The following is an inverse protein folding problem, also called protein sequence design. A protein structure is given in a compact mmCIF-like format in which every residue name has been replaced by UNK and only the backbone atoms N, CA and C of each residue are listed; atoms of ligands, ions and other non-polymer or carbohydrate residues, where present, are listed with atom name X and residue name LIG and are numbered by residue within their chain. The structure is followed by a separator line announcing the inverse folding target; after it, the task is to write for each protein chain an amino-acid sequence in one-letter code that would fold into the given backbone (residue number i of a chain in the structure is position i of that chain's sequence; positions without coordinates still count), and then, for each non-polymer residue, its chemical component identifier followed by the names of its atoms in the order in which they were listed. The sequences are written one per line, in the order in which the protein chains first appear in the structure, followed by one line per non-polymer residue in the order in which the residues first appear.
data_IF_428936212067
#
_entry.id   IF_428936212067
#
_cell.length_a   1.000
_cell.length_b   1.000
_cell.length_c   1.000
_cell.angle_alpha   90.00
_cell.angle_beta   90.00
_cell.angle_gamma   90.00
#
_symmetry.space_group_name_H-M   'P 1'
#
loop_
_entity.id
_entity.type
_entity.pdbx_description
1 polymer ?
#
# COMPACT_ATOMS: atom_id res chain seq x y z
N UNK A 1 7.73 5.73 10.75
CA UNK A 1 7.00 4.51 11.38
C UNK A 1 5.68 3.81 9.93
N UNK A 2 5.78 2.41 10.06
CA UNK A 2 4.95 1.86 9.53
C UNK A 2 3.93 1.23 9.76
N UNK A 3 2.29 1.25 9.27
CA UNK A 3 1.36 0.75 9.63
C UNK A 3 1.02 -0.08 8.94
N UNK A 4 1.20 -1.36 8.93
CA UNK A 4 0.74 -2.41 8.03
C UNK A 4 -1.13 -2.95 7.89
N UNK A 5 -1.91 -2.87 7.21
CA UNK A 5 -3.10 -2.82 7.11
C UNK A 5 -3.76 -4.75 6.52
N UNK A 6 -3.67 -5.18 7.44
CA UNK A 6 -4.41 -6.71 6.94
C UNK A 6 -5.48 -6.58 5.86
N UNK A 7 -5.79 -8.16 4.89
CA UNK A 7 -7.04 -8.07 4.20
C UNK A 7 -7.98 -8.48 4.95
N UNK A 8 -9.71 -8.05 4.67
CA UNK A 8 -10.42 -8.58 4.87
C UNK A 8 -11.70 -8.65 3.87
N UNK A 9 -12.75 -9.05 4.35
CA UNK A 9 -13.87 -9.32 3.67
C UNK A 9 -14.39 -7.85 2.98
N UNK A 10 -15.69 -7.89 2.22
CA UNK A 10 -16.54 -6.75 1.47
C UNK A 10 -17.72 -6.71 2.67
N UNK A 11 -18.33 -7.46 3.36
CA UNK A 11 -19.16 -7.61 4.04
C UNK A 11 -18.85 -8.25 5.40
N UNK A 12 -18.53 -8.22 6.60
CA UNK A 12 -18.08 -8.85 8.02
C UNK A 12 -18.31 -7.94 9.49
N UNK A 13 -18.99 -8.08 10.13
CA UNK A 13 -18.73 -8.17 11.35
C UNK A 13 -18.57 -9.16 12.22
N UNK A 14 -17.57 -9.77 11.92
CA UNK A 14 -16.59 -11.13 12.71
C UNK A 14 -15.60 -10.39 12.83
N UNK A 15 -14.84 -10.82 13.78
CA UNK A 15 -12.98 -10.42 14.68
C UNK A 15 -12.60 -10.28 13.19
N UNK A 16 -11.50 -10.13 13.33
CA UNK A 16 -10.26 -9.78 12.24
C UNK A 16 -9.99 -11.11 12.52
N UNK A 17 -9.54 -11.78 11.12
CA UNK A 17 -9.04 -13.07 10.91
C UNK A 17 -7.28 -13.02 11.19
N UNK A 18 -6.93 -13.54 12.25
CA UNK A 18 -5.73 -14.23 12.79
C UNK A 18 -4.71 -14.67 12.04
N UNK A 19 -5.12 -15.41 10.45
CA UNK A 19 -4.60 -15.73 9.15
C UNK A 19 -3.93 -14.05 8.68
N UNK A 20 -4.92 -13.52 8.59
CA UNK A 20 -4.72 -12.24 7.45
C UNK A 20 -3.70 -11.45 8.40
N UNK A 21 -3.69 -11.44 9.51
CA UNK A 21 -2.87 -10.69 10.59
C UNK A 21 -1.60 -11.28 10.26
N UNK A 22 -1.22 -12.43 10.61
CA UNK A 22 -0.46 -13.83 10.29
C UNK A 22 0.32 -13.45 9.03
N UNK A 23 -0.52 -13.59 7.98
CA UNK A 23 0.09 -12.97 6.37
C UNK A 23 1.19 -11.70 6.80
N UNK A 24 0.50 -10.53 7.17
CA UNK A 24 1.49 -8.86 6.96
C UNK A 24 2.78 -9.44 8.12
N UNK A 25 2.79 -10.56 8.87
CA UNK A 25 3.91 -10.45 9.97
C UNK A 25 5.96 -10.80 9.12
N UNK A 26 5.74 -11.15 7.75
CA UNK A 26 7.21 -11.65 7.23
C UNK A 26 7.33 -10.44 6.20
N UNK A 27 6.20 -9.58 5.50
CA UNK A 27 7.02 -8.36 5.16
C UNK A 27 6.50 -7.26 6.28
N UNK A 28 6.25 -7.28 7.77
CA UNK A 28 6.81 -6.42 8.62
C UNK A 28 7.82 -6.62 8.98
N UNK A 29 8.09 -7.86 9.41
CA UNK A 29 9.72 -8.26 9.82
C UNK A 29 10.79 -7.93 8.68
N UNK A 30 10.73 -7.88 7.33
CA UNK A 30 11.41 -7.22 6.30
C UNK A 30 11.57 -5.90 6.24
N UNK A 31 10.89 -5.52 6.58
CA UNK A 31 10.49 -3.97 6.43
C UNK A 31 11.10 -3.38 7.46
N UNK A 32 11.02 -4.23 8.94
CA UNK A 32 11.61 -3.71 10.48
C UNK A 32 13.23 -3.74 10.08
N UNK A 33 13.39 -4.90 9.29
CA UNK A 33 15.08 -4.83 8.85
C UNK A 33 16.24 -4.12 8.02
N UNK A 34 15.43 -3.39 7.29
CA UNK A 34 15.70 -2.49 5.87
C UNK A 34 15.45 -1.47 6.20
N UNK A 35 14.73 -0.90 7.69
CA UNK A 35 14.45 0.48 8.09
C UNK A 35 15.47 0.03 9.47
N UNK A 36 16.44 -0.84 10.17
CA UNK A 36 16.72 -0.92 11.50
C UNK A 36 17.91 0.25 11.89
N UNK A 37 18.41 0.59 10.67
CA UNK A 37 19.62 2.10 10.66
C UNK A 37 19.13 3.37 10.94
N UNK A 38 17.93 3.01 10.46
CA UNK A 38 17.02 4.93 10.55
C UNK A 38 16.06 4.47 11.23
N UNK A 39 16.04 3.21 12.81
CA UNK A 39 14.88 3.53 14.03
C UNK A 39 13.35 3.38 13.21
N UNK A 40 13.38 2.30 11.87
CA UNK A 40 11.78 2.35 11.33
C UNK A 40 11.40 1.77 12.66
N UNK A 41 10.03 1.95 13.07
CA UNK A 41 9.29 0.92 14.11
C UNK A 41 8.21 0.52 12.89
N UNK A 42 7.64 -0.57 12.69
CA UNK A 42 6.63 -1.28 12.37
C UNK A 42 5.52 -2.26 13.25
N UNK A 43 4.57 -1.33 12.69
CA UNK A 43 3.12 -2.23 13.55
C UNK A 43 1.90 -2.48 12.59
N UNK A 44 1.89 -3.75 12.87
CA UNK A 44 0.29 -4.56 11.94
C UNK A 44 -1.36 -3.79 12.60
N UNK A 45 -2.12 -2.92 12.11
CA UNK A 45 -3.24 -3.12 12.67
C UNK A 45 -3.85 -4.55 12.98
N UNK A 46 -4.55 -4.39 13.81
CA UNK A 46 -5.70 -4.99 14.14
C UNK A 46 -7.12 -4.95 14.25
N UNK A 47 -8.17 -4.61 12.91
CA UNK A 47 -9.11 -4.14 12.91
C UNK A 47 -10.26 -4.41 13.87
N UNK A 48 -10.55 -3.58 14.54
CA UNK A 48 -12.05 -4.14 14.80
C UNK A 48 -12.99 -5.16 14.42
N UNK A 49 -12.93 -4.81 13.09
CA UNK A 49 -14.15 -5.73 12.42
C UNK A 49 -13.79 -6.36 11.00
N UNK A 50 -14.05 -7.16 10.59
CA UNK A 50 -12.81 -8.03 9.49
C UNK A 50 -13.49 -7.38 8.22
N UNK A 51 -15.09 -7.06 8.02
CA UNK A 51 -15.45 -6.46 6.46
C UNK A 51 -15.56 -4.58 6.32
N UNK A 52 -15.44 -4.29 5.11
CA UNK A 52 -15.44 -3.23 4.70
C UNK A 52 -16.66 -2.40 5.37
N UNK A 53 -17.65 -3.13 4.93
CA UNK A 53 -19.57 -3.14 5.41
C UNK A 53 -19.73 -1.83 4.86
N UNK A 54 -19.52 -1.75 3.36
CA UNK A 54 -20.57 -0.60 2.73
C UNK A 54 -19.68 0.90 3.26
N UNK A 55 -21.15 1.90 3.75
CA UNK A 55 -20.71 3.54 3.69
C UNK A 55 -19.32 3.28 5.25
N UNK A 56 -19.65 2.59 5.90
CA UNK A 56 -19.06 2.61 7.28
C UNK A 56 -17.71 2.22 7.38
N UNK A 57 -17.28 1.80 6.46
CA UNK A 57 -15.76 1.84 5.42
C UNK A 57 -14.74 1.63 7.20
N UNK A 58 -15.04 0.62 8.15
CA UNK A 58 -14.36 0.60 9.01
C UNK A 58 -12.96 0.10 8.98
N UNK A 59 -12.14 -0.09 8.08
CA UNK A 59 -10.91 -0.55 7.99
C UNK A 59 -10.44 0.60 7.81
N UNK A 60 -11.00 1.66 6.98
CA UNK A 60 -10.09 2.76 6.76
C UNK A 60 -10.85 3.79 8.06
N UNK A 61 -11.35 4.01 8.92
CA UNK A 61 -11.52 4.75 9.52
C UNK A 61 -10.77 3.86 11.16
N UNK A 62 -10.06 2.47 10.76
CA UNK A 62 -9.31 1.97 11.94
C UNK A 62 -7.87 2.51 11.68
N UNK A 63 -7.78 2.49 10.44
CA UNK A 63 -6.67 2.89 9.61
C UNK A 63 -6.02 4.60 10.26
N UNK A 64 -7.26 5.41 10.30
CA UNK A 64 -6.90 6.61 10.44
C UNK A 64 -6.94 6.44 11.92
N UNK A 65 -7.49 6.37 12.68
CA UNK A 65 -7.17 6.03 14.22
C UNK A 65 -5.70 5.51 14.23
N UNK A 66 -5.13 4.51 14.00
CA UNK A 66 -3.80 4.08 13.84
C UNK A 66 -3.00 5.11 13.94
N UNK A 67 -3.13 5.57 12.90
CA UNK A 67 -2.53 7.38 12.19
C UNK A 67 -2.49 8.28 13.47
N UNK A 68 -3.60 8.24 14.12
CA UNK A 68 -3.97 9.04 15.13
C UNK A 68 -3.04 8.61 16.89
N UNK A 69 -3.06 7.59 16.42
CA UNK A 69 -2.53 6.81 17.69
C UNK A 69 -1.05 6.40 17.91
N UNK A 70 -0.20 6.70 16.74
CA UNK A 70 0.38 6.82 15.94
C UNK A 70 1.17 7.95 16.26
N UNK A 71 0.62 9.45 16.16
CA UNK A 71 1.14 10.81 16.28
C UNK A 71 0.55 10.76 18.05
N UNK A 72 0.10 10.28 18.58
CA UNK A 72 -0.23 10.44 20.56
C UNK A 72 0.68 9.86 20.80
N UNK A 73 1.55 8.56 20.91
CA UNK A 73 2.42 8.18 21.06
C UNK A 73 3.68 8.35 21.03
N UNK A 74 4.51 8.67 19.22
CA UNK A 74 5.39 9.27 19.17
C UNK A 74 5.77 10.82 19.02
N UNK A 75 4.52 11.43 18.56
CA UNK A 75 4.40 12.93 18.22
C UNK A 75 4.48 12.75 16.73
N UNK A 76 4.81 13.72 16.53
CA UNK A 76 4.66 14.49 15.10
C UNK A 76 5.83 13.62 14.04
N UNK A 77 5.79 12.56 13.77
CA UNK A 77 6.68 10.93 13.03
C UNK A 77 5.57 11.15 11.38
N UNK A 78 6.64 11.12 10.54
CA UNK A 78 6.02 10.62 9.06
C UNK A 78 5.58 8.98 8.77
N UNK A 79 4.28 8.40 8.86
CA UNK A 79 4.05 7.64 8.86
C UNK A 79 3.32 6.94 6.84
N UNK A 80 4.39 6.32 6.80
CA UNK A 80 3.62 5.35 5.69
C UNK A 80 2.72 3.63 5.97
N UNK A 81 1.50 3.92 5.48
CA UNK A 81 0.54 3.04 5.35
C UNK A 81 0.38 2.05 4.04
N UNK A 82 0.38 0.61 4.52
CA UNK A 82 0.98 -0.49 3.97
C UNK A 82 -0.17 -1.49 3.99
N UNK A 83 -1.18 -1.53 2.92
CA UNK A 83 -2.13 -2.27 2.97
C UNK A 83 -2.77 -3.52 1.71
N UNK A 84 -2.57 -4.25 1.92
CA UNK A 84 -3.04 -5.88 1.14
C UNK A 84 -4.44 -5.63 0.76
N UNK A 85 -5.37 -6.29 -0.44
CA UNK A 85 -6.36 -6.25 -0.46
C UNK A 85 -7.17 -5.11 0.28
N UNK A 86 -7.91 -5.54 0.76
CA UNK A 86 -9.13 -4.76 1.63
C UNK A 86 -8.12 -3.75 2.50
N UNK A 87 -7.42 -4.19 3.10
CA UNK A 87 -6.08 -3.18 3.45
C UNK A 87 -5.33 -2.19 2.64
N UNK A 88 -5.44 -2.54 1.60
CA UNK A 88 -4.87 -1.57 0.19
C UNK A 88 -5.89 -0.46 0.07
N UNK A 89 -7.13 -0.70 -0.59
CA UNK A 89 -8.03 0.43 0.22
C UNK A 89 -8.50 1.06 1.47
N UNK A 90 -8.48 0.62 2.25
CA UNK A 90 -7.86 1.10 3.43
C UNK A 90 -7.29 2.32 3.67
N UNK A 91 -5.66 1.94 3.23
CA UNK A 91 -4.71 2.62 3.36
C UNK A 91 -4.83 4.12 2.42
N UNK A 92 -5.56 3.96 0.88
CA UNK A 92 -5.88 4.90 0.18
C UNK A 92 -6.53 5.50 0.74
N UNK A 93 -7.70 5.60 1.53
CA UNK A 93 -8.81 5.95 1.77
C UNK A 93 -8.06 6.93 2.97
N UNK A 94 -7.83 6.28 4.29
CA UNK A 94 -7.12 7.05 4.98
C UNK A 94 -5.84 8.02 4.86
N UNK A 95 -5.04 7.89 3.71
CA UNK A 95 -4.15 8.77 2.97
C UNK A 95 -4.23 10.31 3.61
N UNK A 96 -5.49 10.99 3.63
CA UNK A 96 -6.02 11.77 4.18
C UNK A 96 -5.51 12.51 5.12
N UNK A 97 -5.25 11.75 6.14
CA UNK A 97 -4.64 11.83 7.77
C UNK A 97 -3.52 12.94 7.41
N UNK A 98 -3.26 13.65 8.09
CA UNK A 98 -2.13 14.59 8.77
C UNK A 98 -0.26 13.99 8.63
N UNK A 99 -0.78 13.05 9.53
CA UNK A 99 0.56 12.82 9.13
C UNK A 99 1.49 11.66 7.97
N UNK A 100 0.13 10.80 7.58
CA UNK A 100 0.23 9.71 6.78
C UNK A 100 1.19 10.81 5.41
N UNK A 101 2.22 10.58 5.05
CA UNK A 101 2.98 10.81 3.74
C UNK A 101 3.26 10.07 3.18
N UNK A 102 2.93 8.69 2.86
CA UNK A 102 3.30 7.89 1.49
C UNK A 102 2.33 6.93 1.73
N UNK A 103 1.76 6.06 0.97
CA UNK A 103 0.36 5.00 0.96
C UNK A 103 1.56 3.78 -0.35
N UNK A 104 1.68 2.96 0.11
CA UNK A 104 1.69 1.51 -0.24
C UNK A 104 0.64 0.34 -0.32
N UNK A 105 -0.19 0.17 -1.78
CA UNK A 105 -1.23 -1.04 -1.69
C UNK A 105 -0.98 -1.67 -2.43
N UNK A 106 -0.78 -3.20 -1.98
CA UNK A 106 -0.51 -4.11 -2.29
C UNK A 106 -2.12 -4.83 -2.83
N UNK A 107 -2.35 -4.85 -4.22
CA UNK A 107 -3.59 -5.56 -4.97
C UNK A 107 -4.44 -5.40 -4.28
N UNK A 108 -4.94 -3.77 -4.34
CA UNK A 108 -5.96 -3.30 -3.72
C UNK A 108 -7.37 -3.51 -3.90
N UNK A 109 -8.30 -3.97 -3.03
CA UNK A 109 -10.20 -4.47 -3.55
C UNK A 109 -10.43 -2.98 -3.78
N UNK A 110 -10.54 -2.87 -4.84
CA UNK A 110 -11.75 -1.59 -5.43
C UNK A 110 -13.01 -1.81 -5.74
N UNK A 111 -13.84 -0.79 -5.43
CA UNK A 111 -15.29 -1.38 -6.18
C UNK A 111 -15.35 -0.92 -7.34
N UNK A 112 -16.33 -1.79 -8.14
CA UNK A 112 -16.23 -2.34 -9.76
C UNK A 112 -17.23 -0.68 -10.11
N UNK A 113 -17.04 0.02 -11.22
CA UNK A 113 -17.93 1.01 -11.81
C UNK A 113 -19.30 0.89 -11.33
N UNK A 114 -20.07 -1.00 -11.85
CA UNK A 114 -21.54 -0.73 -11.18
C UNK A 114 -22.22 -0.35 -10.16
N UNK A 115 -20.86 -0.42 -9.42
CA UNK A 115 -21.22 -0.73 -7.34
C UNK A 115 -21.57 0.92 -7.18
N UNK A 116 -21.11 2.20 -8.11
CA UNK A 116 -21.37 3.53 -7.45
C UNK A 116 -19.84 4.25 -7.80
N UNK A 117 -19.92 5.06 -7.26
CA UNK A 117 -18.44 6.04 -7.20
C UNK A 117 -17.65 5.45 -7.08
N UNK A 118 -16.42 5.93 -7.96
CA UNK A 118 -15.27 5.18 -7.89
C UNK A 118 -14.42 5.68 -6.86
N UNK A 119 -13.61 5.01 -6.42
CA UNK A 119 -12.58 5.20 -5.04
C UNK A 119 -11.99 6.54 -5.14
N UNK A 120 -12.22 7.56 -4.10
CA UNK A 120 -11.80 8.84 -4.34
C UNK A 120 -10.38 8.86 -4.55
N UNK A 121 -9.64 9.95 -5.02
CA UNK A 121 -8.20 10.48 -5.17
C UNK A 121 -7.85 11.65 -4.65
N UNK A 122 -8.54 12.47 -3.84
CA UNK A 122 -8.30 13.46 -3.60
C UNK A 122 -7.34 13.53 -2.40
N UNK A 123 -7.84 12.64 -1.58
CA UNK A 123 -6.95 12.14 -0.37
C UNK A 123 -5.32 12.02 -0.39
N UNK A 124 -5.01 11.81 -2.10
CA UNK A 124 -3.77 11.35 -2.25
C UNK A 124 -3.02 12.17 -2.75
N UNK A 125 -3.62 13.87 -2.83
CA UNK A 125 -2.72 14.78 -3.22
C UNK A 125 -1.32 14.96 -2.42
N UNK A 126 0.03 15.42 -2.42
CA UNK A 126 0.49 15.27 -1.80
C UNK A 126 1.36 14.22 -0.81
N UNK A 127 1.07 12.82 -1.43
CA UNK A 127 1.54 11.55 -0.78
C UNK A 127 1.86 10.68 -1.89
N UNK A 128 3.12 10.33 -1.37
CA UNK A 128 3.96 9.38 -2.16
C UNK A 128 3.61 8.04 -2.35
N UNK A 129 2.69 7.74 -3.58
CA UNK A 129 1.83 6.35 -3.39
C UNK A 129 2.01 5.53 -4.88
N UNK A 130 2.38 3.83 -4.11
CA UNK A 130 2.65 2.87 -4.55
C UNK A 130 1.86 1.89 -4.85
N UNK A 131 0.92 1.64 -5.88
CA UNK A 131 0.40 0.36 -5.76
C UNK A 131 1.20 -0.52 -6.83
N UNK A 132 1.10 -1.86 -6.15
CA UNK A 132 1.42 -2.83 -6.71
C UNK A 132 0.39 -4.15 -6.89
N UNK A 133 0.29 -4.88 -8.28
CA UNK A 133 -0.91 -5.40 -8.58
C UNK A 133 -0.15 -6.61 -9.30
N UNK A 134 -1.01 -7.81 -9.11
CA UNK A 134 -0.67 -9.33 -9.82
C UNK A 134 -1.46 -9.36 -11.15
N UNK A 135 -0.50 -9.39 -12.43
CA UNK A 135 -1.36 -9.35 -13.63
C UNK A 135 -2.56 -10.34 -13.72
N UNK A 136 -2.54 -11.79 -12.92
CA UNK A 136 -3.36 -12.58 -12.85
C UNK A 136 -4.11 -12.63 -11.72
N UNK A 137 -4.57 -11.73 -11.23
CA UNK A 137 -5.12 -11.47 -9.88
C UNK A 137 -6.83 -11.65 -10.38
N UNK A 138 -7.27 -13.06 -9.82
CA UNK A 138 -8.73 -13.19 -10.18
C UNK A 138 -10.00 -12.89 -8.89
N UNK A 139 -8.90 -12.50 -8.03
CA UNK A 139 -10.13 -11.90 -6.69
C UNK A 139 -10.07 -10.48 -6.84
N UNK A 140 -9.33 -9.99 -7.42
CA UNK A 140 -9.83 -8.48 -7.47
C UNK A 140 -8.77 -7.91 -8.90
N UNK A 141 -9.58 -7.27 -9.52
CA UNK A 141 -9.38 -7.09 -11.06
C UNK A 141 -8.27 -5.13 -11.29
N UNK A 142 -6.76 -6.12 -11.47
CA UNK A 142 -5.72 -5.26 -12.02
C UNK A 142 -6.42 -4.04 -12.79
N UNK A 143 -6.78 -3.95 -13.52
CA UNK A 143 -7.48 -3.23 -13.89
C UNK A 143 -8.57 -2.03 -13.45
N UNK A 144 -8.91 -2.01 -12.27
CA UNK A 144 -9.38 -0.80 -11.29
C UNK A 144 -8.33 -0.53 -10.93
N UNK A 145 -7.47 -0.88 -10.03
CA UNK A 145 -6.11 -0.52 -9.28
C UNK A 145 -5.24 0.34 -10.84
N UNK A 146 -5.65 0.28 -11.60
CA UNK A 146 -4.94 1.06 -12.95
C UNK A 146 -5.29 2.06 -13.04
N UNK A 147 -6.77 2.25 -13.34
CA UNK A 147 -7.43 3.42 -13.25
C UNK A 147 -7.74 4.13 -12.46
N UNK A 148 -7.60 3.77 -11.05
CA UNK A 148 -7.13 4.74 -9.56
C UNK A 148 -5.70 5.09 -10.07
N UNK A 149 -5.26 4.84 -10.28
CA UNK A 149 -3.47 5.27 -10.28
C UNK A 149 -3.00 6.09 -11.12
N UNK A 150 -4.37 5.95 -12.54
CA UNK A 150 -4.34 7.57 -13.56
C UNK A 150 -4.99 8.30 -13.29
N UNK A 151 -5.79 8.39 -12.86
CA UNK A 151 -6.60 9.16 -11.61
C UNK A 151 -6.18 9.97 -10.89
N UNK A 152 -5.13 9.70 -10.05
CA UNK A 152 -4.43 9.61 -9.08
C UNK A 152 -3.15 10.77 -9.28
N UNK A 153 -2.41 9.91 -10.68
CA UNK A 153 -1.37 10.84 -11.07
C UNK A 153 -1.77 11.57 -11.93
N UNK A 154 -2.93 12.23 -12.28
CA UNK A 154 -3.28 13.96 -13.08
C UNK A 154 -3.73 14.74 -12.06
N UNK A 155 -3.56 14.38 -10.34
CA UNK A 155 -3.96 15.03 -9.49
C UNK A 155 -2.74 15.49 -8.55
N UNK A 156 -1.92 14.00 -8.55
CA UNK A 156 -1.06 13.73 -7.37
C UNK A 156 0.25 12.94 -8.26
N UNK A 157 1.38 13.67 -8.70
CA UNK A 157 2.44 13.34 -9.66
C UNK A 157 3.29 12.20 -9.06
N UNK A 158 3.54 12.35 -7.91
CA UNK A 158 3.74 11.15 -6.67
C UNK A 158 3.60 9.83 -6.89
N UNK A 159 2.37 9.56 -7.93
CA UNK A 159 1.78 8.12 -7.95
C UNK A 159 2.49 7.24 -8.55
N UNK A 160 2.82 6.14 -8.67
CA UNK A 160 3.27 5.04 -9.60
C UNK A 160 2.66 3.72 -9.41
N UNK A 161 2.72 3.18 -10.23
CA UNK A 161 2.44 1.39 -9.45
C UNK A 161 2.66 0.65 -10.89
N UNK A 162 3.22 -0.95 -10.16
CA UNK A 162 3.84 -1.87 -10.95
C UNK A 162 3.19 -2.81 -10.86
N UNK A 163 3.56 -3.76 -12.04
CA UNK A 163 2.54 -5.35 -12.36
C UNK A 163 3.47 -6.19 -12.11
N UNK A 164 3.09 -6.97 -11.49
CA UNK A 164 4.03 -8.60 -11.26
C UNK A 164 3.11 -9.48 -12.25
N UNK A 165 3.81 -9.50 -12.96
CA UNK A 165 3.83 -10.49 -14.14
C UNK A 165 3.45 -12.25 -13.78
N UNK A 166 2.32 -12.86 -14.02
CA UNK A 166 1.94 -14.14 -13.75
C UNK A 166 1.70 -14.45 -12.11
N UNK A 167 1.70 -13.24 -11.72
CA UNK A 167 1.19 -13.42 -10.04
C UNK A 167 -0.19 -13.12 -10.15
N UNK A 168 -0.90 -13.86 -9.08
CA UNK A 168 -2.35 -13.51 -8.11
C UNK A 168 -2.27 -12.75 -7.45
N UNK A 169 -3.59 -12.45 -6.67
CA UNK A 169 -3.91 -11.73 -5.16
C UNK A 169 -2.87 -11.41 -4.63
N UNK A 170 -2.18 -13.00 -3.80
CA UNK A 170 -1.30 -13.08 -2.86
C UNK A 170 0.08 -12.66 -3.34
N UNK A 171 0.18 -12.05 -4.19
CA UNK A 171 1.94 -11.71 -4.80
C UNK A 171 2.76 -13.19 -4.09
N UNK A 172 2.62 -14.14 -4.62
CA UNK A 172 3.50 -15.35 -3.19
C UNK A 172 4.83 -15.73 -4.52
N UNK A 173 4.57 -15.57 -5.79
CA UNK A 173 5.55 -16.34 -7.18
C UNK A 173 6.75 -15.43 -7.18
N UNK A 174 6.50 -13.79 -7.08
CA UNK A 174 7.19 -12.78 -6.71
C UNK A 174 7.21 -12.24 -5.30
N UNK A 175 7.30 -12.67 -4.30
CA UNK A 175 7.26 -12.14 -2.70
C UNK A 175 8.75 -11.33 -2.60
N UNK A 176 9.44 -12.24 -2.76
CA UNK A 176 10.90 -11.48 -2.57
C UNK A 176 11.05 -10.03 -3.53
N UNK A 177 10.55 -9.95 -4.30
CA UNK A 177 11.14 -9.02 -5.18
C UNK A 177 10.07 -7.80 -4.98
N UNK A 178 8.39 -8.27 -4.38
CA UNK A 178 7.84 -7.30 -4.29
C UNK A 178 8.03 -6.65 -2.75
N UNK A 179 8.71 -7.72 -1.84
CA UNK A 179 9.25 -7.29 -0.44
C UNK A 179 10.24 -6.41 -0.49
N UNK A 180 11.14 -6.70 -1.42
CA UNK A 180 12.42 -5.84 -1.63
C UNK A 180 11.82 -4.43 -2.44
N UNK A 181 10.73 -4.63 -3.16
CA UNK A 181 10.13 -2.84 -3.81
C UNK A 181 9.37 -2.38 -2.68
N UNK A 182 8.36 -3.28 -1.87
CA UNK A 182 7.98 -2.37 -0.19
C UNK A 182 9.16 -1.92 0.29
N UNK A 183 10.52 -2.10 0.82
CA UNK A 183 11.01 -1.65 1.04
C UNK A 183 11.81 -0.38 0.75
N UNK A 184 12.16 -0.70 -0.42
CA UNK A 184 12.74 0.89 -1.09
C UNK A 184 11.80 1.82 -0.88
N UNK A 185 10.76 1.78 -1.48
CA UNK A 185 9.65 2.39 -0.93
C UNK A 185 9.36 3.30 0.15
N UNK A 186 9.10 2.06 1.32
CA UNK A 186 9.04 2.41 2.67
C UNK A 186 10.17 3.62 2.85
N UNK A 187 11.52 2.54 2.92
CA UNK A 187 12.67 3.91 3.35
C UNK A 187 12.65 5.05 2.41
N UNK A 188 13.13 4.66 0.94
CA UNK A 188 12.81 6.30 0.45
C UNK A 188 11.71 7.10 0.94
N UNK A 189 10.20 7.07 1.12
CA UNK A 189 9.14 7.91 1.24
C UNK A 189 9.40 8.26 3.30
N UNK A 190 10.17 7.20 4.05
CA UNK A 190 9.74 8.06 5.10
C UNK A 190 11.52 8.37 6.11
N UNK A 191 12.53 8.16 5.12
CA UNK A 191 13.80 8.65 5.54
C UNK A 191 14.65 9.93 4.57
N UNK A 192 14.15 9.70 3.35
CA UNK A 192 14.17 10.68 1.88
C UNK A 192 15.44 10.05 1.16
N UNK A 193 15.64 8.87 1.68
CA UNK A 193 16.88 7.61 0.63
C UNK A 193 16.24 7.49 -1.08
N UNK A 194 17.44 7.62 -2.00
CA UNK A 194 17.43 7.40 -2.77
C UNK A 194 16.36 6.52 -3.56
N UNK A 195 15.08 6.43 -3.92
CA UNK A 195 14.54 5.09 -4.77
C UNK A 195 15.77 4.36 -5.51
N UNK A 196 15.41 3.36 -5.58
CA UNK A 196 15.95 2.03 -6.86
C UNK A 196 15.03 3.04 -7.98
N UNK A 197 16.30 2.57 -9.04
CA UNK A 197 15.82 3.72 -10.30
C UNK A 197 14.54 3.19 -10.82
N UNK A 198 13.93 2.07 -11.05
CA UNK A 198 12.98 1.59 -11.55
C UNK A 198 11.71 2.88 -11.03
N UNK A 199 11.74 2.85 -9.38
CA UNK A 199 11.00 3.26 -8.45
C UNK A 199 10.98 4.88 -8.96
N UNK A 200 12.31 5.59 -9.04
CA UNK A 200 12.53 7.00 -9.20
C UNK A 200 11.79 7.17 -10.68
N UNK A 201 12.16 6.54 -11.80
CA UNK A 201 11.68 6.90 -12.96
C UNK A 201 10.02 6.56 -13.10
N UNK A 202 9.65 5.44 -12.49
CA UNK A 202 7.85 5.34 -12.27
C UNK A 202 7.41 7.28 -11.59
N UNK A 203 7.89 7.89 -10.15
CA UNK A 203 7.34 8.29 -10.00
C UNK A 203 7.46 10.07 -10.76
N UNK A 204 8.73 9.97 -11.73
CA UNK A 204 9.26 11.22 -12.08
C UNK A 204 8.45 10.84 -13.56
N UNK A 205 7.91 9.77 -13.95
CA UNK A 205 7.35 9.87 -15.53
C UNK A 205 6.16 10.58 -15.31
N UNK A 206 5.80 11.47 -16.60
CA UNK A 206 4.74 11.98 -17.24
C UNK A 206 3.38 11.00 -16.90
N UNK A 207 2.19 11.30 -16.47
CA UNK A 207 0.56 9.98 -16.55
C UNK A 207 1.12 10.72 -18.36
N UNK A 208 0.11 9.55 -18.49
CA UNK A 208 0.02 8.24 -18.02
C UNK A 208 0.98 7.11 -17.57
N UNK A 209 2.25 7.76 -18.33
CA UNK A 209 3.56 6.73 -17.68
C UNK A 209 4.41 6.71 -16.07
N UNK A 210 4.78 5.21 -15.87
CA UNK A 210 4.54 4.51 -14.58
C UNK A 210 4.14 4.13 -14.44
N UNK A 211 2.99 3.75 -14.76
CA UNK A 211 1.60 2.90 -13.53
C UNK A 211 1.74 1.63 -14.74
N UNK A 212 2.15 1.04 -15.72
CA UNK A 212 2.06 0.07 -15.84
C UNK A 212 4.04 -0.87 -16.12
N UNK A 213 4.72 -0.10 -14.96
CA UNK A 213 5.89 -0.87 -14.34
C UNK A 213 6.14 -2.36 -14.41
N UNK A 214 6.75 -3.19 -15.11
CA UNK A 214 7.15 -4.45 -14.70
C UNK A 214 8.10 -4.41 -13.82
N UNK A 215 7.24 -5.20 -12.85
CA UNK A 215 8.49 -5.77 -11.45
C UNK A 215 9.85 -6.54 -12.09
N UNK A 216 10.81 -6.39 -12.34
CA UNK A 216 11.73 -6.91 -12.72
C UNK A 216 12.20 -8.34 -12.09
N UNK A 217 12.33 -9.35 -12.69
CA UNK A 217 13.16 -10.92 -11.61
C UNK A 217 14.08 -10.34 -11.30
N UNK A 218 14.77 -10.68 -10.18
CA UNK A 218 15.54 -10.45 -9.07
C UNK A 218 15.79 -8.73 -8.35
N UNK A 219 14.60 -8.16 -8.04
CA UNK A 219 14.62 -6.99 -8.20
C UNK A 219 14.68 -6.67 -6.62
N UNK A 220 15.67 -5.92 -6.21
CA UNK A 220 16.50 -6.07 -4.62
C UNK A 220 17.95 -6.82 -5.01
N UNK A 221 17.75 -8.19 -5.32
CA UNK A 221 19.33 -8.28 -5.46
C UNK A 221 20.62 -7.26 -5.52
N UNK A 222 20.41 -6.20 -6.48
CA UNK A 222 21.37 -5.51 -6.60
C UNK A 222 21.11 -3.88 -5.68
N UNK A 223 20.44 -4.33 -4.83
CA UNK A 223 20.47 -3.41 -3.40
C UNK A 223 21.10 -3.64 -2.52
N UNK A 224 21.77 -4.96 -2.37
CA UNK A 224 22.61 -5.32 -1.23
C UNK A 224 24.10 -5.06 -1.47
N UNK A 225 24.37 -3.68 -1.79
CA UNK A 225 25.77 -3.23 -1.56
C UNK A 225 25.71 -2.05 -0.69
#
# INVERSE_FOLDING_TARGET
MAVLLPDGEPVSRRRPSALSYAAQLPVARALARAGAGEGLAVHVLRYRWRGWNTAEAHPAEDAGWAADEVQRRYGDVPVCLIGHGMGGRAALRAAGHGSVTSVLALAPWLPEPAAGEPEPVQQLVGRRVLIVHGTNDERTDPELSYRLAERSKKTNRDTCRFEVHSDGHALRQHRSEVVALAADFVCGSLFDRSYARPVADALAAPPPLGLRMPLAAGFGRSLRH
#
